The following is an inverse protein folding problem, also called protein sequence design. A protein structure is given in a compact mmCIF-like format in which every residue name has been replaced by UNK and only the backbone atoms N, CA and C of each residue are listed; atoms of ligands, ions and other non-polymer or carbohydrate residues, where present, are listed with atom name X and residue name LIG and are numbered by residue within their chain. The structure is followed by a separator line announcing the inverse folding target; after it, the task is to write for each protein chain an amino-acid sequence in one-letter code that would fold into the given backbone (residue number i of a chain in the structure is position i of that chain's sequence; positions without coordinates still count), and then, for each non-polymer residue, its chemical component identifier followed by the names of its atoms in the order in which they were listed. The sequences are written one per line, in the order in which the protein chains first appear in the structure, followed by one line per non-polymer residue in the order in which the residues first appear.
data_IF_268546894776
#
_entry.id   IF_268546894776
#
_cell.length_a   1.000
_cell.length_b   1.000
_cell.length_c   1.000
_cell.angle_alpha   90.00
_cell.angle_beta   90.00
_cell.angle_gamma   90.00
#
_symmetry.space_group_name_H-M   'P 1'
#
loop_
_entity.id
_entity.type
_entity.pdbx_description
1 polymer ?
#
# COMPACT_ATOMS: atom_id res chain seq x y z
N UNK A 1 -1.84 -11.76 -15.20
CA UNK A 1 -2.00 -9.74 -14.65
C UNK A 1 -2.13 -9.50 -13.32
N UNK A 2 -3.91 -9.63 -13.59
CA UNK A 2 -4.99 -8.81 -12.71
C UNK A 2 -4.67 -9.62 -11.10
N UNK A 3 -4.86 -11.03 -11.54
CA UNK A 3 -4.21 -12.00 -10.28
C UNK A 3 -3.53 -11.62 -9.45
N UNK A 4 -2.14 -10.54 -9.94
CA UNK A 4 -1.60 -10.26 -9.00
C UNK A 4 -1.89 -9.13 -8.09
N UNK A 5 -2.97 -8.37 -8.56
CA UNK A 5 -3.52 -7.02 -8.09
C UNK A 5 -4.10 -7.70 -6.36
N UNK A 6 -4.12 -8.83 -5.98
CA UNK A 6 -4.65 -8.41 -4.42
C UNK A 6 -4.48 -9.03 -4.08
N UNK A 7 -2.60 -9.49 -4.38
CA UNK A 7 -1.81 -9.88 -3.48
C UNK A 7 -0.97 -8.43 -3.23
N UNK A 8 -0.72 -7.81 -4.29
CA UNK A 8 -0.27 -6.30 -4.41
C UNK A 8 -0.73 -5.51 -3.39
N UNK A 9 -1.95 -5.76 -3.38
CA UNK A 9 -2.75 -4.39 -2.39
C UNK A 9 -2.72 -5.13 -1.34
N UNK A 10 -2.56 -6.43 -1.06
CA UNK A 10 -2.18 -6.87 0.34
C UNK A 10 -0.58 -6.44 0.96
N UNK A 11 -0.23 -6.63 0.41
CA UNK A 11 1.48 -6.47 0.48
C UNK A 11 1.62 -4.76 0.70
N UNK A 12 1.23 -3.96 -0.09
CA UNK A 12 1.09 -2.47 0.11
C UNK A 12 0.65 -1.79 1.69
N UNK A 13 -0.82 -2.82 1.41
CA UNK A 13 -1.56 -2.20 3.55
C UNK A 13 -0.39 -3.02 4.40
N UNK A 14 0.16 -4.36 4.20
CA UNK A 14 1.43 -4.95 5.23
C UNK A 14 2.52 -3.46 5.35
N UNK A 15 2.53 -3.06 3.81
CA UNK A 15 4.09 -2.23 4.40
C UNK A 15 3.48 -0.50 5.11
N UNK A 16 2.13 -0.44 4.44
CA UNK A 16 1.50 0.85 5.36
C UNK A 16 1.65 0.56 6.77
N UNK A 17 1.00 -0.21 7.59
CA UNK A 17 1.05 -1.13 9.04
C UNK A 17 2.18 -0.90 9.56
N UNK A 18 3.34 -1.40 8.99
CA UNK A 18 4.35 -1.58 9.23
C UNK A 18 5.04 -0.28 9.27
N UNK A 19 4.94 0.91 8.72
CA UNK A 19 5.06 2.23 8.76
C UNK A 19 4.82 2.97 10.17
N UNK A 20 3.10 3.01 9.88
CA UNK A 20 2.83 3.41 11.39
C UNK A 20 3.12 2.75 12.70
N UNK A 21 3.23 1.25 12.72
CA UNK A 21 4.25 0.67 13.96
C UNK A 21 4.61 1.67 14.04
N UNK A 22 6.18 1.61 13.69
CA UNK A 22 7.73 2.22 13.35
C UNK A 22 7.31 3.63 13.79
N UNK A 23 6.18 4.73 13.13
CA UNK A 23 6.17 5.89 13.78
C UNK A 23 5.68 5.78 14.96
N UNK A 24 4.68 4.84 15.58
CA UNK A 24 4.15 4.67 16.84
C UNK A 24 4.98 4.64 18.10
N UNK A 25 5.89 3.44 17.96
CA UNK A 25 7.64 3.26 18.64
C UNK A 25 8.06 4.55 17.92
N UNK A 26 8.61 5.29 17.52
CA UNK A 26 9.30 6.22 17.61
C UNK A 26 8.73 7.52 18.53
N UNK A 27 7.29 7.93 18.31
CA UNK A 27 6.64 8.71 19.26
C UNK A 27 7.05 8.32 20.55
N UNK A 28 6.81 7.26 20.85
CA UNK A 28 7.09 6.64 21.80
C UNK A 28 8.04 6.29 23.04
N UNK A 29 9.19 6.44 22.35
CA UNK A 29 10.88 6.71 22.40
C UNK A 29 10.70 8.36 22.99
N UNK A 30 9.94 9.03 22.42
CA UNK A 30 10.53 10.51 22.23
C UNK A 30 9.69 10.62 23.72
N UNK A 31 8.49 10.27 23.73
CA UNK A 31 8.15 10.65 24.82
C UNK A 31 8.42 9.85 26.05
N UNK A 32 9.16 8.96 26.09
CA UNK A 32 10.24 7.97 27.35
C UNK A 32 11.26 9.09 27.70
N UNK A 33 12.19 9.86 26.55
CA UNK A 33 12.86 10.33 26.76
C UNK A 33 12.35 12.07 27.32
N UNK A 34 11.12 12.38 27.00
CA UNK A 34 10.62 13.56 27.25
C UNK A 34 10.51 13.20 28.98
N UNK A 35 9.65 12.51 29.54
CA UNK A 35 9.84 11.94 31.11
C UNK A 35 11.13 11.57 31.44
N UNK A 36 12.40 11.52 31.08
CA UNK A 36 13.32 11.31 31.36
C UNK A 36 13.51 9.53 31.98
N UNK A 37 12.86 8.69 31.22
CA UNK A 37 13.25 7.32 31.14
C UNK A 37 14.12 7.18 30.51
N UNK A 38 15.36 6.51 30.65
CA UNK A 38 15.86 5.76 29.85
C UNK A 38 15.51 4.62 29.77
N UNK A 39 15.41 4.06 28.70
CA UNK A 39 15.11 2.59 28.45
C UNK A 39 16.46 1.51 28.62
N UNK A 40 18.02 2.68 28.24
CA UNK A 40 19.45 2.14 28.53
C UNK A 40 20.03 2.81 29.30
N UNK A 41 21.03 2.16 29.46
CA UNK A 41 22.16 2.68 29.86
C UNK A 41 23.39 2.51 29.04
N UNK A 42 23.06 2.85 27.97
CA UNK A 42 23.97 3.57 26.69
C UNK A 42 23.78 5.07 26.39
N UNK A 43 24.52 5.71 26.20
CA UNK A 43 25.15 6.95 25.81
C UNK A 43 24.16 7.48 24.72
N UNK A 44 23.13 8.65 24.61
CA UNK A 44 23.00 8.87 23.15
C UNK A 44 22.19 7.23 22.55
N UNK A 45 21.46 6.39 23.07
CA UNK A 45 20.32 5.04 23.13
C UNK A 45 19.26 5.71 22.14
N UNK A 46 18.58 6.41 23.02
CA UNK A 46 17.28 6.76 22.00
C UNK A 46 17.56 7.99 20.83
N UNK A 47 18.75 8.50 20.81
CA UNK A 47 18.84 9.05 19.29
C UNK A 47 19.26 8.13 18.37
N UNK A 48 20.05 7.15 18.48
CA UNK A 48 20.80 6.18 17.91
C UNK A 48 19.12 4.93 17.23
N UNK A 49 18.54 4.82 18.05
CA UNK A 49 17.01 4.23 17.77
C UNK A 49 16.04 4.99 16.96
N UNK A 50 16.38 6.49 17.26
CA UNK A 50 15.37 7.16 16.11
C UNK A 50 16.23 7.00 15.27
N UNK A 51 17.43 7.36 14.82
CA UNK A 51 18.02 7.29 13.37
C UNK A 51 17.80 5.92 12.95
N UNK A 52 18.21 4.50 13.54
CA UNK A 52 17.49 3.36 13.29
C UNK A 52 16.25 3.36 12.55
N UNK A 53 15.45 3.94 13.02
CA UNK A 53 13.85 3.79 12.93
C UNK A 53 13.48 4.89 11.57
N UNK A 54 13.75 5.64 11.88
CA UNK A 54 13.77 6.62 10.50
C UNK A 54 14.07 6.34 9.62
N UNK A 55 15.36 5.44 9.31
CA UNK A 55 16.10 4.68 8.34
C UNK A 55 15.15 3.26 8.02
N UNK A 56 14.31 2.94 8.97
CA UNK A 56 13.46 1.70 8.56
C UNK A 56 11.99 2.38 7.85
N UNK A 57 11.51 3.38 8.08
CA UNK A 57 10.45 3.89 7.78
C UNK A 57 11.47 4.35 5.93
N UNK A 58 12.37 4.72 6.17
CA UNK A 58 12.39 5.37 4.52
C UNK A 58 12.40 4.04 3.71
N UNK A 59 12.89 3.10 4.03
CA UNK A 59 13.20 1.70 3.41
C UNK A 59 11.83 1.23 2.63
N UNK A 60 10.99 1.39 3.77
CA UNK A 60 9.90 1.16 3.77
C UNK A 60 9.00 1.95 2.73
N UNK A 61 9.32 2.96 2.99
CA UNK A 61 8.72 4.02 2.14
C UNK A 61 9.35 3.52 0.57
N UNK A 62 10.63 3.43 -0.18
CA UNK A 62 10.82 2.77 -1.14
C UNK A 62 10.27 1.61 -1.52
N UNK A 63 10.32 1.01 -0.50
CA UNK A 63 9.42 -0.44 -0.63
C UNK A 63 7.76 0.01 -1.58
N UNK A 64 6.92 0.72 -1.08
CA UNK A 64 5.76 1.35 -1.25
C UNK A 64 5.72 2.13 -3.00
N UNK A 65 7.30 2.97 -3.64
CA UNK A 65 7.54 3.32 -4.85
C UNK A 65 7.53 2.15 -5.49
N UNK A 66 7.84 0.86 -5.10
CA UNK A 66 8.20 -0.02 -6.37
C UNK A 66 6.63 -0.72 -6.33
N UNK A 67 5.71 -0.65 -5.41
CA UNK A 67 4.94 -1.46 -5.37
C UNK A 67 4.06 -0.52 -6.17
N UNK A 68 4.55 1.14 -6.48
CA UNK A 68 3.25 1.74 -7.32
C UNK A 68 3.93 1.37 -8.39
N UNK A 69 4.99 1.50 -8.98
CA UNK A 69 5.35 0.94 -10.67
C UNK A 69 4.88 -0.53 -11.06
N UNK A 70 4.06 -1.34 -9.98
CA UNK A 70 4.24 -2.65 -10.14
C UNK A 70 2.30 -2.53 -10.31
N UNK A 71 1.68 -1.56 -9.37
CA UNK A 71 0.47 -1.40 -9.97
C UNK A 71 0.04 -0.21 -11.19
N UNK A 72 1.02 0.49 -11.63
CA UNK A 72 1.12 0.71 -12.89
C UNK A 72 0.96 -0.24 -13.76
N UNK A 73 2.05 -0.80 -13.96
CA UNK A 73 1.91 -2.42 -14.70
C UNK A 73 0.82 -2.53 -15.19
N UNK A 74 0.04 -3.05 -14.08
CA UNK A 74 -0.95 -3.88 -13.86
C UNK A 74 -2.18 -3.26 -14.34
N UNK A 75 -2.28 -1.74 -14.05
CA UNK A 75 -3.48 -1.13 -14.27
C UNK A 75 -3.35 -1.11 -16.15
N UNK A 76 -2.09 -0.55 -16.36
CA UNK A 76 -1.77 -0.36 -17.93
C UNK A 76 -1.92 -1.70 -18.92
N UNK A 77 -1.81 -3.32 -18.17
CA UNK A 77 -2.23 -4.57 -18.67
C UNK A 77 -3.97 -4.12 -18.81
N UNK A 78 -4.50 -4.19 -17.58
CA UNK A 78 -6.08 -4.25 -17.67
C UNK A 78 -6.92 -3.10 -18.87
N UNK A 79 -6.18 -2.16 -19.34
CA UNK A 79 -6.78 -1.12 -20.22
C UNK A 79 -6.54 -1.73 -21.50
N UNK A 80 -5.30 -2.39 -21.72
CA UNK A 80 -5.01 -2.78 -22.65
C UNK A 80 -5.34 -4.40 -23.22
N UNK A 81 -6.55 -5.18 -22.31
CA UNK A 81 -7.37 -6.22 -21.95
C UNK A 81 -8.91 -5.36 -22.66
N UNK A 82 -9.03 -4.52 -22.51
CA UNK A 82 -10.18 -3.96 -22.41
C UNK A 82 -10.63 -3.56 -23.82
N UNK A 83 -9.84 -3.53 -24.94
CA UNK A 83 -9.85 -3.25 -25.92
C UNK A 83 -10.48 -4.29 -27.20
N UNK A 84 -10.34 -5.32 -26.48
CA UNK A 84 -10.63 -6.68 -27.32
C UNK A 84 -12.02 -7.15 -27.24
N UNK A 85 -13.03 -5.87 -27.42
CA UNK A 85 -14.47 -6.04 -27.79
C UNK A 85 -15.22 -6.75 -26.20
N UNK A 86 -15.42 -5.83 -25.27
CA UNK A 86 -16.60 -6.49 -24.17
C UNK A 86 -17.99 -5.81 -24.56
N UNK A 87 -18.77 -7.09 -24.55
CA UNK A 87 -20.19 -6.90 -25.41
C UNK A 87 -21.13 -7.62 -24.28
N UNK A 88 -20.50 -7.77 -23.05
CA UNK A 88 -21.22 -7.66 -22.12
C UNK A 88 -21.06 -6.62 -20.66
N UNK A 89 -22.25 -5.72 -20.71
CA UNK A 89 -22.40 -4.88 -19.42
C UNK A 89 -21.67 -5.09 -18.25
N UNK A 90 -22.48 -6.45 -17.70
CA UNK A 90 -21.05 -6.84 -16.41
C UNK A 90 -19.60 -6.52 -16.80
N UNK A 91 -19.06 -6.87 -17.53
CA UNK A 91 -17.32 -7.30 -17.83
C UNK A 91 -16.91 -5.14 -18.21
N UNK A 92 -17.24 -4.21 -18.43
CA UNK A 92 -17.47 -2.82 -18.27
C UNK A 92 -17.69 -2.20 -16.76
N UNK A 93 -18.71 -2.82 -16.45
CA UNK A 93 -18.86 -2.70 -14.69
C UNK A 93 -17.53 -3.34 -13.95
N UNK A 94 -17.48 -4.26 -14.05
CA UNK A 94 -16.45 -5.35 -13.05
C UNK A 94 -15.07 -4.31 -13.42
N UNK A 95 -14.71 -4.14 -14.54
CA UNK A 95 -13.07 -3.94 -14.98
C UNK A 95 -13.14 -2.03 -14.11
N UNK A 96 -14.62 -1.15 -14.61
CA UNK A 96 -14.63 0.07 -13.68
C UNK A 96 -14.50 -0.08 -12.05
N UNK A 97 -14.91 -0.87 -11.35
CA UNK A 97 -14.78 -1.37 -10.27
C UNK A 97 -13.31 -1.25 -9.83
N UNK A 98 -12.38 -2.38 -10.51
CA UNK A 98 -11.02 -2.57 -10.23
C UNK A 98 -10.35 -1.45 -10.68
N UNK A 99 -10.96 -0.51 -12.03
CA UNK A 99 -9.94 0.35 -12.07
C UNK A 99 -9.89 1.80 -11.20
N UNK A 100 -11.52 2.17 -10.41
CA UNK A 100 -11.54 3.20 -9.84
C UNK A 100 -10.75 2.95 -8.16
N UNK A 101 -10.47 1.02 -7.80
CA UNK A 101 -9.69 0.68 -6.74
C UNK A 101 -8.37 1.39 -7.59
N UNK A 102 -8.03 0.97 -8.23
CA UNK A 102 -6.94 1.12 -8.64
C UNK A 102 -6.04 2.44 -8.80
N UNK A 103 -7.20 3.37 -8.85
CA UNK A 103 -7.06 5.24 -9.03
C UNK A 103 -7.08 5.13 -7.83
N UNK A 104 -8.06 4.79 -6.39
CA UNK A 104 -7.72 5.20 -5.49
C UNK A 104 -6.33 4.76 -4.84
N UNK A 105 -5.93 3.46 -4.40
CA UNK A 105 -4.85 2.56 -4.39
C UNK A 105 -3.71 3.76 -4.66
N UNK A 106 -3.46 3.92 -6.00
CA UNK A 106 -2.62 5.28 -6.51
C UNK A 106 -2.63 6.48 -6.15
N UNK A 107 -3.78 7.17 -5.81
CA UNK A 107 -4.03 8.42 -4.97
C UNK A 107 -2.79 8.12 -3.69
N UNK A 108 -3.66 6.59 -3.00
CA UNK A 108 -2.42 6.41 -1.35
C UNK A 108 -1.11 6.78 -2.15
N UNK A 109 -0.92 5.94 -2.64
CA UNK A 109 0.46 5.90 -2.86
C UNK A 109 1.52 7.17 -3.23
N UNK A 110 0.98 8.07 -4.12
CA UNK A 110 1.08 9.19 -4.80
C UNK A 110 1.12 10.29 -3.51
N UNK A 111 0.43 10.23 -2.61
CA UNK A 111 0.21 11.38 -1.57
C UNK A 111 1.12 11.03 -0.70
N UNK A 112 1.24 12.07 0.43
CA UNK A 112 2.10 12.16 1.96
C UNK A 112 1.83 10.62 2.68
N UNK A 113 1.05 9.97 1.93
CA UNK A 113 0.62 8.44 2.50
C UNK A 113 0.23 8.68 4.21
N UNK A 114 -0.13 10.07 4.50
CA UNK A 114 -0.95 10.21 6.24
C UNK A 114 -2.42 9.37 6.27
N UNK A 115 -2.50 9.58 5.21
CA UNK A 115 -4.48 8.50 5.23
C UNK A 115 -4.10 7.07 5.26
N UNK A 116 -5.46 6.66 5.77
CA UNK A 116 -5.36 5.29 5.91
C UNK A 116 -5.13 4.82 4.40
N UNK A 117 -4.61 3.49 4.16
CA UNK A 117 -4.34 2.94 3.18
C UNK A 117 -5.29 1.94 2.33
N UNK A 118 -6.07 2.33 1.14
CA UNK A 118 -7.17 1.06 0.87
C UNK A 118 -7.59 0.11 1.08
N UNK A 119 -8.18 -0.47 1.84
CA UNK A 119 -8.83 -1.93 2.09
C UNK A 119 -9.17 -2.34 0.66
N UNK A 120 -8.90 -3.54 0.05
CA UNK A 120 -9.57 -4.15 -1.17
C UNK A 120 -10.89 -4.37 -0.51
N UNK A 121 -11.91 -3.99 -1.38
CA UNK A 121 -13.17 -4.54 -1.21
C UNK A 121 -13.56 -5.87 -1.61
N UNK A 122 -14.47 -6.31 -0.84
CA UNK A 122 -15.54 -7.84 -1.37
C UNK A 122 -15.99 -7.89 -3.00
N UNK A 123 -16.41 -5.97 -3.03
CA UNK A 123 -17.05 -6.39 -4.67
C UNK A 123 -16.08 -5.99 -5.79
N UNK A 124 -14.51 -5.74 -5.21
CA UNK A 124 -13.44 -5.10 -5.94
C UNK A 124 -13.11 -6.80 -6.02
N UNK A 125 -12.72 -7.39 -5.07
CA UNK A 125 -12.10 -8.68 -5.37
C UNK A 125 -13.13 -10.20 -6.08
N UNK A 126 -14.02 -9.85 -5.80
CA UNK A 126 -15.32 -10.40 -6.93
C UNK A 126 -15.11 -10.36 -8.59
N UNK A 127 -14.77 -8.69 -8.77
CA UNK A 127 -15.10 -8.02 -10.29
C UNK A 127 -13.45 -8.61 -10.81
N UNK A 128 -12.31 -8.83 -9.77
CA UNK A 128 -11.00 -8.97 -10.43
C UNK A 128 -11.50 -10.62 -10.51
N UNK A 129 -12.34 -12.00 -10.08
CA UNK A 129 -12.64 -13.28 -10.25
C UNK A 129 -13.37 -13.24 -11.21
N UNK A 130 -14.74 -12.56 -11.48
CA UNK A 130 -15.46 -12.49 -13.21
C UNK A 130 -14.55 -12.41 -13.78
N UNK A 131 -13.47 -11.16 -13.87
CA UNK A 131 -12.71 -10.76 -15.05
C UNK A 131 -11.91 -12.00 -15.63
N UNK A 132 -11.31 -12.36 -14.63
CA UNK A 132 -10.17 -14.15 -15.10
C UNK A 132 -11.32 -14.92 -15.04
N UNK A 133 -12.24 -15.29 -14.72
CA UNK A 133 -12.95 -16.19 -15.30
C UNK A 133 -13.88 -16.39 -16.47
N UNK A 134 -14.22 -14.79 -17.35
CA UNK A 134 -14.34 -14.58 -18.25
C UNK A 134 -13.39 -14.42 -19.55
N UNK A 135 -12.70 -15.03 -20.18
CA UNK A 135 -11.51 -14.57 -21.00
C UNK A 135 -11.83 -14.00 -22.06
#
# INVERSE_FOLDING_TARGET
MIERLIRLAQEIQKIDGDVKELMEAEKSIERAEKMGLTVSKIQGFHEKLRIKMDGAVQRKMGELDEKADELDAIVRSLLCQSTEAPTAQNFEEDTRLVADYCAELKTFLASTRTSTCPTIPFSVEKAIRRILNNP
#
